data_IF_005109306918
#
_entry.id   IF_005109306918
#
_cell.length_a   1.000
_cell.length_b   1.000
_cell.length_c   1.000
_cell.angle_alpha   90.00
_cell.angle_beta   90.00
_cell.angle_gamma   90.00
#
_symmetry.space_group_name_H-M   'P 1'
#
loop_
_entity.id
_entity.type
_entity.pdbx_description
1 polymer ?
#
# COMPACT_ATOMS: atom_id res chain seq x y z
N UNK A 1 -10.93 -6.48 -30.37
CA UNK A 1 -10.65 -5.15 -29.79
C UNK A 1 -11.83 -4.74 -28.91
N UNK A 2 -11.22 -3.93 -28.37
CA UNK A 2 -12.10 -3.71 -27.00
C UNK A 2 -12.03 -2.07 -27.08
N UNK A 3 -13.25 -1.50 -26.47
CA UNK A 3 -13.16 -0.22 -27.02
C UNK A 3 -13.70 0.60 -25.17
N UNK A 4 -13.12 1.86 -25.24
CA UNK A 4 -12.66 2.55 -23.62
C UNK A 4 -12.93 3.78 -24.27
N UNK A 5 -13.41 4.95 -23.14
CA UNK A 5 -13.55 6.14 -22.70
C UNK A 5 -13.55 6.19 -21.21
N UNK A 6 -13.83 7.85 -21.34
CA UNK A 6 -13.57 8.57 -19.60
C UNK A 6 -14.82 8.61 -19.38
N UNK A 7 -15.37 8.17 -18.02
CA UNK A 7 -16.24 8.32 -17.77
C UNK A 7 -15.79 9.04 -15.73
N UNK A 8 -16.43 10.11 -15.50
CA UNK A 8 -15.81 11.12 -14.42
C UNK A 8 -13.94 10.70 -14.02
N UNK A 9 -13.46 10.69 -14.57
CA UNK A 9 -11.73 10.34 -15.02
C UNK A 9 -11.99 9.24 -15.14
N UNK A 10 -12.42 8.13 -14.95
CA UNK A 10 -12.05 6.81 -14.82
C UNK A 10 -12.25 6.37 -16.23
N UNK A 11 -11.18 5.54 -16.68
CA UNK A 11 -10.99 4.52 -18.15
C UNK A 11 -11.99 3.31 -17.89
N UNK A 12 -12.73 3.36 -18.77
CA UNK A 12 -14.32 2.14 -18.51
C UNK A 12 -14.34 2.04 -20.04
N UNK A 13 -14.15 0.22 -20.02
CA UNK A 13 -14.65 -0.52 -21.43
C UNK A 13 -16.22 -0.19 -21.23
N UNK A 14 -16.25 0.12 -22.98
CA UNK A 14 -17.56 -0.54 -23.53
C UNK A 14 -18.26 -1.61 -23.69
N UNK A 15 -18.72 -1.84 -22.98
CA UNK A 15 -19.53 -3.63 -23.28
C UNK A 15 -20.74 -3.80 -24.10
N UNK A 16 -20.73 -2.47 -24.39
CA UNK A 16 -21.91 -2.59 -25.47
C UNK A 16 -21.88 -3.28 -26.97
N UNK A 17 -23.10 -3.26 -27.71
CA UNK A 17 -23.32 -3.42 -29.05
C UNK A 17 -22.14 -3.14 -30.10
N UNK A 18 -21.13 -3.26 -30.65
CA UNK A 18 -20.29 -2.59 -31.68
C UNK A 18 -20.81 -2.26 -32.77
N UNK A 19 -21.32 -0.78 -33.34
CA UNK A 19 -22.45 -0.35 -33.96
C UNK A 19 -21.36 -0.05 -35.18
N UNK A 20 -21.39 1.48 -35.71
CA UNK A 20 -20.23 1.84 -37.01
C UNK A 20 -18.94 2.04 -36.41
N UNK A 21 -17.99 2.00 -37.00
CA UNK A 21 -16.81 2.72 -36.88
C UNK A 21 -16.82 4.21 -37.03
N UNK A 22 -17.82 4.71 -37.52
CA UNK A 22 -18.21 6.35 -37.22
C UNK A 22 -18.33 6.29 -35.28
N UNK A 23 -19.53 5.71 -35.19
CA UNK A 23 -19.65 5.77 -34.02
C UNK A 23 -18.90 5.54 -32.95
N UNK A 24 -18.28 4.43 -32.94
CA UNK A 24 -16.95 4.13 -32.56
C UNK A 24 -15.79 4.91 -32.25
N UNK A 25 -15.72 6.07 -33.04
CA UNK A 25 -14.82 7.37 -33.26
C UNK A 25 -13.95 8.00 -32.05
N UNK A 26 -15.28 7.94 -31.31
CA UNK A 26 -14.32 8.88 -29.98
C UNK A 26 -13.96 7.92 -28.65
N UNK A 27 -13.67 6.72 -29.20
CA UNK A 27 -13.36 5.41 -28.54
C UNK A 27 -12.42 5.47 -28.39
N UNK A 28 -11.50 4.99 -27.17
CA UNK A 28 -9.98 4.50 -27.39
C UNK A 28 -9.96 3.24 -28.01
N UNK A 29 -8.97 2.67 -28.59
CA UNK A 29 -8.92 1.16 -28.80
C UNK A 29 -7.71 0.86 -28.45
N UNK A 30 -8.24 -0.91 -28.41
CA UNK A 30 -7.17 -1.71 -27.38
C UNK A 30 -7.53 -3.19 -27.91
N UNK A 31 -6.28 -3.95 -28.22
CA UNK A 31 -6.78 -5.09 -28.86
C UNK A 31 -5.77 -6.05 -27.79
N UNK A 32 -5.28 -5.71 -26.70
CA UNK A 32 -4.81 -6.79 -25.83
C UNK A 32 -5.56 -7.33 -24.59
N UNK A 33 -5.08 -8.07 -23.89
CA UNK A 33 -6.03 -9.09 -23.04
C UNK A 33 -6.21 -8.62 -21.06
N UNK A 34 -5.34 -7.76 -21.09
CA UNK A 34 -5.52 -7.21 -19.89
C UNK A 34 -6.81 -6.67 -19.52
N UNK A 35 -6.84 -6.27 -17.82
CA UNK A 35 -8.12 -6.05 -17.62
C UNK A 35 -7.66 -4.38 -17.61
N UNK A 36 -9.23 -3.65 -17.59
CA UNK A 36 -9.47 -2.29 -17.42
C UNK A 36 -8.51 -1.74 -16.20
N UNK A 37 -8.25 -2.26 -14.72
CA UNK A 37 -7.35 -2.38 -14.41
C UNK A 37 -6.07 -1.89 -14.28
N UNK A 38 -5.33 -2.60 -15.27
CA UNK A 38 -4.06 -2.36 -15.87
C UNK A 38 -4.15 -1.40 -16.93
N UNK A 39 -4.65 -0.99 -17.19
CA UNK A 39 -4.75 -0.03 -18.49
C UNK A 39 -4.89 1.61 -18.51
N UNK A 40 -4.02 2.50 -18.91
CA UNK A 40 -4.21 4.08 -19.00
C UNK A 40 -4.41 4.19 -20.34
N UNK A 41 -4.74 5.51 -20.40
CA UNK A 41 -4.49 6.85 -21.59
C UNK A 41 -3.30 7.37 -21.76
N UNK A 42 -2.29 6.80 -23.04
CA UNK A 42 -1.58 7.79 -22.88
C UNK A 42 -1.71 9.54 -22.89
N UNK A 43 -1.45 10.59 -23.48
CA UNK A 43 -1.22 11.72 -23.92
C UNK A 43 -1.84 12.02 -25.10
N UNK A 44 -1.22 11.04 -25.89
CA UNK A 44 -2.28 10.70 -27.32
C UNK A 44 -4.06 10.63 -26.96
N UNK A 45 -4.13 9.65 -26.22
CA UNK A 45 -5.31 9.50 -26.02
C UNK A 45 -5.06 7.41 -26.33
N UNK A 46 -4.43 7.18 -26.13
CA UNK A 46 -3.83 5.52 -27.04
C UNK A 46 -4.27 4.88 -25.03
N UNK A 47 -4.69 3.44 -25.56
CA UNK A 47 -5.12 2.77 -24.57
C UNK A 47 -3.69 2.02 -24.50
N UNK A 48 -2.59 2.29 -23.28
CA UNK A 48 -1.49 1.37 -22.98
C UNK A 48 -1.82 0.77 -22.22
N UNK A 49 -0.88 -0.03 -21.97
CA UNK A 49 -0.78 -0.81 -20.20
C UNK A 49 0.35 -0.46 -19.10
N UNK A 50 -0.16 -0.25 -17.99
CA UNK A 50 0.80 -0.28 -17.17
C UNK A 50 1.99 -0.98 -16.96
N UNK A 51 2.82 -0.61 -16.45
CA UNK A 51 3.99 -1.21 -15.91
C UNK A 51 3.87 -1.77 -14.47
N UNK A 52 3.92 -2.72 -13.53
CA UNK A 52 3.74 -2.85 -12.04
C UNK A 52 4.20 -1.71 -11.48
N UNK A 53 5.07 -0.76 -11.71
CA UNK A 53 5.07 0.20 -10.48
C UNK A 53 3.91 1.11 -10.82
N UNK A 54 3.82 1.68 -12.13
CA UNK A 54 2.51 2.26 -12.60
C UNK A 54 1.26 2.07 -12.08
N UNK A 55 1.28 0.25 -12.25
CA UNK A 55 -0.26 -0.22 -11.09
C UNK A 55 -0.15 0.12 -9.94
N UNK A 56 0.61 -0.12 -9.20
CA UNK A 56 1.18 -0.17 -8.00
C UNK A 56 0.98 1.42 -7.25
N UNK A 57 0.85 2.75 -8.08
CA UNK A 57 0.96 4.09 -7.60
C UNK A 57 -0.33 4.39 -8.23
N UNK A 58 -1.02 3.43 -9.09
CA UNK A 58 -2.66 4.11 -9.67
C UNK A 58 -3.37 3.52 -8.80
N UNK A 59 -3.36 2.68 -8.13
CA UNK A 59 -3.96 1.33 -7.03
C UNK A 59 -3.59 1.80 -5.61
N UNK A 60 -2.67 2.48 -4.85
CA UNK A 60 -2.11 2.97 -4.07
C UNK A 60 -3.21 3.42 -3.00
N UNK A 61 -3.62 2.95 -2.32
CA UNK A 61 -4.79 3.70 -1.25
C UNK A 61 -4.34 3.84 0.16
N UNK A 62 -4.62 4.49 1.22
CA UNK A 62 -4.70 3.98 2.55
C UNK A 62 -4.69 3.02 3.01
N UNK A 63 -5.35 1.83 3.39
CA UNK A 63 -5.51 0.96 3.28
C UNK A 63 -4.49 0.12 2.88
N UNK A 64 -3.73 0.73 1.91
CA UNK A 64 -2.43 -0.27 1.30
C UNK A 64 -1.56 0.15 2.37
N UNK A 65 -1.31 1.42 2.91
CA UNK A 65 -0.08 1.33 3.59
C UNK A 65 -0.44 0.80 5.30
N UNK A 66 -1.64 0.84 5.06
CA UNK A 66 -2.11 -0.10 6.68
C UNK A 66 -1.86 -1.44 6.72
N UNK A 67 -1.77 -1.82 5.27
CA UNK A 67 -1.95 -3.44 5.62
C UNK A 67 -0.34 -3.60 5.54
N UNK A 68 0.51 -2.74 4.53
CA UNK A 68 1.82 -3.16 4.71
C UNK A 68 2.65 -2.43 6.25
N UNK A 69 2.02 -2.11 7.06
CA UNK A 69 2.29 -1.64 8.20
C UNK A 69 1.88 -2.69 9.09
N UNK A 70 0.72 -3.44 9.18
CA UNK A 70 0.52 -4.14 9.96
C UNK A 70 1.04 -5.59 9.56
N UNK A 71 1.60 -5.90 8.30
CA UNK A 71 2.62 -6.91 8.16
C UNK A 71 4.10 -6.68 8.45
N UNK A 72 5.00 -5.45 8.55
CA UNK A 72 6.03 -5.00 9.47
C UNK A 72 5.82 -5.40 11.08
N UNK A 73 4.66 -5.10 11.67
CA UNK A 73 4.36 -5.27 13.14
C UNK A 73 4.09 -6.95 13.52
N UNK A 74 3.34 -7.60 12.53
CA UNK A 74 3.34 -9.06 12.40
C UNK A 74 4.77 -9.75 12.26
N UNK A 75 5.44 -9.39 10.84
CA UNK A 75 6.77 -10.22 10.92
C UNK A 75 7.90 -9.87 11.95
N UNK A 76 7.88 -8.66 12.37
CA UNK A 76 8.61 -8.40 13.62
C UNK A 76 8.63 -9.24 14.85
N UNK A 77 7.13 -9.22 15.60
CA UNK A 77 6.80 -10.12 16.14
C UNK A 77 7.44 -11.92 15.79
N UNK A 78 7.04 -12.34 14.83
CA UNK A 78 7.19 -13.40 14.28
C UNK A 78 8.97 -13.76 14.45
N UNK A 79 9.41 -12.46 14.01
CA UNK A 79 11.05 -12.80 14.06
C UNK A 79 11.50 -13.60 15.45
N UNK A 80 10.88 -12.56 16.77
CA UNK A 80 11.70 -12.74 17.35
C UNK A 80 10.21 -13.73 18.34
N UNK A 81 9.58 -14.63 17.80
CA UNK A 81 9.31 -15.81 18.27
C UNK A 81 7.67 -16.14 18.78
N UNK A 82 6.96 -14.56 18.40
CA UNK A 82 5.44 -14.70 19.05
C UNK A 82 4.84 -14.87 17.56
N UNK A 83 3.26 -15.02 17.83
CA UNK A 83 2.79 -15.28 16.89
C UNK A 83 2.26 -14.84 16.30
N UNK A 84 1.72 -13.25 16.96
CA UNK A 84 1.30 -12.41 16.35
C UNK A 84 2.27 -11.22 17.32
N UNK A 85 1.45 -9.91 16.53
CA UNK A 85 1.79 -8.65 17.21
C UNK A 85 0.94 -8.77 18.72
N UNK A 86 -0.27 -9.25 18.62
CA UNK A 86 -1.35 -9.36 20.15
C UNK A 86 -0.45 -10.31 20.68
N UNK A 87 0.06 -11.06 20.44
CA UNK A 87 0.66 -12.10 22.05
C UNK A 87 1.47 -11.45 21.73
N UNK A 88 2.61 -11.24 21.80
CA UNK A 88 3.61 -9.97 21.86
C UNK A 88 3.03 -9.51 23.14
N UNK A 89 2.47 -8.66 22.59
CA UNK A 89 1.77 -7.17 23.55
C UNK A 89 0.95 -8.41 24.87
N UNK A 90 0.89 -9.52 24.67
CA UNK A 90 -0.27 -9.80 25.61
C UNK A 90 0.70 -10.19 27.43
N UNK A 91 2.26 -9.98 27.07
CA UNK A 91 2.94 -10.54 27.93
C UNK A 91 3.81 -8.87 28.47
N UNK A 92 2.80 -7.64 28.24
CA UNK A 92 2.85 -6.26 28.59
C UNK A 92 3.18 -6.42 30.31
N UNK A 93 2.16 -7.69 31.13
CA UNK A 93 2.12 -7.79 32.74
C UNK A 93 2.70 -9.39 32.89
N UNK A 94 3.70 -9.72 32.18
CA UNK A 94 4.60 -10.93 32.41
C UNK A 94 5.00 -10.97 34.21
N UNK A 95 5.01 -12.08 34.33
CA UNK A 95 6.13 -12.56 35.55
C UNK A 95 7.28 -12.83 35.07
N UNK A 96 7.47 -12.98 33.41
CA UNK A 96 8.76 -13.56 33.35
C UNK A 96 9.61 -11.83 33.09
N UNK A 97 10.73 -11.95 33.46
CA UNK A 97 11.25 -10.06 32.82
C UNK A 97 11.54 -10.00 31.40
N UNK A 98 12.23 -11.55 30.78
CA UNK A 98 12.56 -11.44 29.44
C UNK A 98 11.14 -10.69 28.85
N UNK A 99 10.06 -11.86 29.21
CA UNK A 99 8.85 -11.66 28.07
C UNK A 99 8.12 -10.21 28.47
N UNK A 100 7.85 -9.86 29.69
CA UNK A 100 7.33 -8.37 29.72
C UNK A 100 8.29 -7.29 29.45
N UNK A 101 9.95 -7.29 29.07
CA UNK A 101 10.72 -6.52 28.81
C UNK A 101 10.75 -6.56 27.00
N UNK A 102 10.59 -7.57 26.23
CA UNK A 102 10.02 -7.85 24.78
C UNK A 102 8.96 -7.22 24.64
N UNK A 103 7.89 -7.33 25.58
CA UNK A 103 6.46 -6.43 24.96
C UNK A 103 6.56 -5.21 25.23
N UNK A 104 6.88 -4.29 26.31
CA UNK A 104 6.98 -2.95 26.58
C UNK A 104 8.14 -2.17 25.26
N UNK A 105 9.21 -3.51 24.78
CA UNK A 105 10.02 -2.74 23.83
C UNK A 105 9.47 -2.81 22.61
N UNK A 106 8.44 -3.57 22.23
CA UNK A 106 7.49 -3.96 21.13
C UNK A 106 6.07 -3.01 21.06
N UNK A 107 5.40 -2.44 22.45
CA UNK A 107 4.64 -1.57 22.60
C UNK A 107 4.87 -0.03 22.01
N UNK A 108 6.74 0.35 22.43
CA UNK A 108 7.17 1.64 22.27
C UNK A 108 7.63 1.41 20.95
N UNK A 109 7.67 0.57 20.32
CA UNK A 109 8.51 0.58 18.95
C UNK A 109 6.71 0.95 17.71
N UNK A 110 6.00 0.08 18.20
CA UNK A 110 5.14 0.04 17.90
C UNK A 110 4.33 1.42 17.23
N UNK A 111 3.80 2.24 18.71
CA UNK A 111 4.03 3.54 18.99
C UNK A 111 4.47 4.25 18.15
N UNK A 112 5.40 3.87 18.13
CA UNK A 112 6.82 5.07 17.01
C UNK A 112 6.57 4.94 15.40
N UNK A 113 5.89 3.46 15.22
CA UNK A 113 6.34 2.90 13.77
C UNK A 113 5.15 4.00 13.32
N UNK A 114 3.68 4.15 13.98
CA UNK A 114 2.35 4.90 13.49
C UNK A 114 2.17 6.21 13.81
N UNK A 115 3.11 6.69 14.79
CA UNK A 115 3.52 8.26 14.83
C UNK A 115 4.59 8.84 13.94
N UNK A 116 5.33 7.71 13.28
CA UNK A 116 5.73 8.22 11.74
C UNK A 116 5.20 8.17 10.65
N UNK A 117 3.91 7.24 10.39
CA UNK A 117 3.38 7.20 9.75
C UNK A 117 2.01 8.52 9.65
N UNK A 118 1.22 8.90 11.06
CA UNK A 118 0.94 10.13 10.82
C UNK A 118 1.51 11.33 10.34
N UNK A 119 2.81 11.61 10.98
CA UNK A 119 3.94 12.79 10.46
C UNK A 119 3.99 12.44 9.28
N UNK A 120 4.07 11.26 8.28
CA UNK A 120 4.06 11.54 6.67
C UNK A 120 2.80 11.78 6.36
N UNK A 121 1.85 11.22 6.69
CA UNK A 121 0.49 11.60 6.10
C UNK A 121 -0.16 12.79 6.48
N UNK A 122 0.62 13.59 7.63
CA UNK A 122 0.04 14.86 7.48
C UNK A 122 1.11 15.65 6.59
N UNK A 123 2.39 15.55 6.46
CA UNK A 123 2.91 16.09 5.53
C UNK A 123 2.67 16.13 4.39
N UNK A 124 1.90 14.86 3.65
CA UNK A 124 1.54 14.47 2.51
C UNK A 124 0.40 15.40 1.64
N UNK A 125 -0.80 15.47 2.92
CA UNK A 125 -2.30 16.38 3.04
C UNK A 125 -1.88 17.74 3.10
N UNK A 126 -0.85 17.88 3.83
CA UNK A 126 -0.26 19.51 3.62
C UNK A 126 0.67 19.90 2.29
N UNK A 127 0.77 18.66 1.78
CA UNK A 127 1.52 18.80 0.10
C UNK A 127 2.92 19.08 0.38
N UNK A 128 3.54 18.96 1.62
CA UNK A 128 4.71 19.44 1.56
C UNK A 128 5.70 18.22 1.43
N UNK A 129 5.07 16.72 0.95
CA UNK A 129 6.38 15.90 -0.19
C UNK A 129 5.12 15.12 -0.36
N UNK A 130 5.41 14.26 -1.91
CA UNK A 130 4.84 13.64 -1.87
C UNK A 130 4.08 12.33 -1.31
N UNK A 131 3.30 11.66 -1.91
CA UNK A 131 3.02 10.28 -1.38
C UNK A 131 4.16 9.33 -1.35
N UNK A 132 4.69 8.52 -0.16
CA UNK A 132 5.91 7.90 -0.75
C UNK A 132 5.48 6.45 -1.11
N UNK A 133 6.35 5.77 -2.04
CA UNK A 133 6.06 3.84 -2.11
C UNK A 133 5.57 3.33 -1.22
N UNK A 134 5.33 2.41 -1.22
CA UNK A 134 5.36 1.05 0.81
C UNK A 134 6.46 0.83 0.94
N UNK A 135 7.40 0.60 -0.47
CA UNK A 135 9.32 0.48 -0.09
C UNK A 135 10.23 1.46 0.67
N UNK A 136 9.13 2.94 0.00
CA UNK A 136 9.91 3.83 0.87
C UNK A 136 9.74 3.99 2.18
N UNK A 137 8.24 4.46 2.60
CA UNK A 137 7.37 4.38 3.96
C UNK A 137 8.26 3.12 4.60
N UNK A 138 8.26 1.97 4.72
CA UNK A 138 8.91 0.92 5.25
C UNK A 138 10.36 1.33 5.24
N UNK A 139 11.24 1.95 4.42
CA UNK A 139 12.74 2.34 4.98
C UNK A 139 12.35 3.90 5.67
N UNK A 140 12.06 4.50 5.86
CA UNK A 140 11.55 5.48 6.98
C UNK A 140 11.59 5.25 8.32
N UNK A 141 10.99 4.16 8.69
CA UNK A 141 10.09 3.33 9.84
C UNK A 141 11.37 3.41 10.76
N UNK A 142 11.17 3.25 12.39
CA UNK A 142 12.04 3.10 12.49
C UNK A 142 12.28 1.44 12.72
N UNK A 143 13.28 1.24 13.26
CA UNK A 143 13.63 -0.33 13.73
C UNK A 143 13.57 -0.77 15.09
N UNK A 144 13.04 -1.86 15.56
CA UNK A 144 12.52 -2.23 17.02
C UNK A 144 14.23 -2.40 17.59
N UNK A 145 14.08 -1.89 18.56
CA UNK A 145 15.38 -1.88 19.61
C UNK A 145 14.73 -2.66 21.09
N UNK A 146 14.43 -4.13 20.82
CA UNK A 146 14.41 -5.26 22.12
C UNK A 146 14.74 -5.08 23.37
N UNK A 147 15.55 -4.48 23.29
CA UNK A 147 16.58 -3.87 24.40
C UNK A 147 17.56 -5.35 24.89
N UNK A 148 18.70 -4.70 25.76
CA UNK A 148 19.73 -5.72 26.19
C UNK A 148 19.80 -6.52 27.17
N UNK A 149 18.42 -7.48 26.98
CA UNK A 149 18.06 -8.67 27.93
C UNK A 149 18.67 -9.48 27.26
N UNK A 150 19.89 -9.47 27.34
CA UNK A 150 20.67 -10.63 26.00
C UNK A 150 21.78 -12.16 26.94
N UNK A 151 21.03 -11.59 28.31
CA UNK A 151 21.83 -12.76 28.88
C UNK A 151 21.27 -13.34 30.49
#
# INVERSE_FOLDING_TARGET
MRYFYMEDGVLTEYLGVIKSNAEMAGYAKYEGTKSVDWLKLDEEGIVTEMTPEEYEVAHRTLKSYENAVDELLKNTANARGYDSAYTCLSYMNSTNPTWKTEAEAFNSWRDSVWLKCHEILNAVNAGTRPAPSIEELMSELPQIDWGKNNE
#
